data_IF_331614993060
#
_entry.id   IF_331614993060
#
_cell.length_a   1.000
_cell.length_b   1.000
_cell.length_c   1.000
_cell.angle_alpha   90.00
_cell.angle_beta   90.00
_cell.angle_gamma   90.00
#
_symmetry.space_group_name_H-M   'P 1'
#
loop_
_entity.id
_entity.type
_entity.pdbx_description
1 polymer ?
#
# COMPACT_ATOMS: atom_id res chain seq x y z
N UNK A 1 -0.27 15.34 4.44
CA UNK A 1 0.65 14.97 2.96
C UNK A 1 -0.15 13.58 3.19
N UNK A 2 -0.95 13.05 1.77
CA UNK A 2 -1.22 11.49 1.74
C UNK A 2 -0.45 10.70 1.94
N UNK A 3 -0.76 9.32 2.42
CA UNK A 3 0.24 8.02 1.99
C UNK A 3 -0.69 7.58 1.27
N UNK A 4 0.46 6.96 0.14
CA UNK A 4 -0.24 6.23 -0.97
C UNK A 4 0.61 4.74 -0.68
N UNK A 5 0.26 3.52 -0.61
CA UNK A 5 0.36 2.42 -0.33
C UNK A 5 0.46 1.41 -1.85
N UNK A 6 1.24 1.21 -2.39
CA UNK A 6 0.92 -0.46 -3.57
C UNK A 6 1.01 -1.32 -2.79
N UNK A 7 0.17 -2.21 -2.65
CA UNK A 7 0.37 -3.41 -2.28
C UNK A 7 0.75 -4.81 -3.54
N UNK A 8 1.13 -6.14 -3.26
CA UNK A 8 1.53 -6.66 -4.18
C UNK A 8 -0.07 -7.43 -3.82
N UNK A 9 -1.13 -6.91 -4.18
CA UNK A 9 -2.43 -7.68 -4.39
C UNK A 9 -3.61 -7.06 -5.63
N UNK A 10 -4.41 -8.42 -5.81
CA UNK A 10 -4.90 -7.62 -7.03
C UNK A 10 -6.17 -6.95 -6.45
N UNK A 11 -6.61 -5.83 -6.91
CA UNK A 11 -8.12 -5.24 -6.30
C UNK A 11 -9.14 -6.04 -6.39
N UNK A 12 -9.83 -6.17 -5.22
CA UNK A 12 -11.26 -6.82 -4.50
C UNK A 12 -12.37 -6.95 -6.32
N UNK A 13 -12.07 -6.28 -7.00
CA UNK A 13 -13.14 -5.88 -7.89
C UNK A 13 -12.57 -6.74 -9.11
N UNK A 14 -11.26 -7.12 -9.31
CA UNK A 14 -10.60 -7.54 -10.17
C UNK A 14 -9.89 -9.14 -9.80
N UNK A 15 -10.67 -10.01 -9.32
CA UNK A 15 -10.16 -10.83 -8.22
C UNK A 15 -9.88 -12.18 -9.44
N UNK A 16 -10.39 -11.96 -10.43
CA UNK A 16 -10.84 -13.29 -11.80
C UNK A 16 -8.89 -13.81 -12.00
N UNK A 17 -9.06 -15.15 -11.19
CA UNK A 17 -8.03 -15.56 -11.25
C UNK A 17 -6.44 -15.24 -10.05
N UNK A 18 -6.90 -15.08 -8.97
CA UNK A 18 -6.15 -14.60 -8.23
C UNK A 18 -6.67 -14.18 -6.85
N UNK A 19 -7.29 -15.02 -5.76
CA UNK A 19 -7.82 -14.31 -4.54
C UNK A 19 -7.11 -12.76 -4.38
N UNK A 20 -8.29 -12.25 -3.76
CA UNK A 20 -7.64 -11.03 -3.42
C UNK A 20 -7.65 -11.01 -1.84
N UNK A 21 -6.75 -10.82 -0.93
CA UNK A 21 -7.02 -10.57 0.18
C UNK A 21 -7.80 -9.02 0.58
N UNK A 22 -8.45 -9.26 1.77
CA UNK A 22 -8.66 -6.89 2.16
C UNK A 22 -7.60 -6.97 2.84
N UNK A 23 -7.25 -5.45 2.43
CA UNK A 23 -6.44 -4.41 3.30
C UNK A 23 -7.03 -4.59 5.04
N UNK A 24 -6.58 -5.39 5.65
CA UNK A 24 -6.41 -5.27 6.94
C UNK A 24 -6.13 -4.12 8.11
N UNK A 25 -6.78 -3.49 9.06
CA UNK A 25 -6.61 -2.27 9.61
C UNK A 25 -5.17 -2.62 10.49
N UNK A 26 -4.80 -3.67 10.49
CA UNK A 26 -3.08 -4.23 11.30
C UNK A 26 -2.17 -3.80 10.22
N UNK A 27 -2.64 -4.21 8.78
CA UNK A 27 -1.77 -4.23 7.39
C UNK A 27 -1.25 -2.51 7.61
N UNK A 28 -2.89 -1.51 7.79
CA UNK A 28 -2.61 0.07 7.69
C UNK A 28 -1.71 0.35 8.47
N UNK A 29 -2.20 0.01 9.81
CA UNK A 29 -0.94 0.00 11.10
C UNK A 29 0.59 0.00 10.58
N UNK A 30 0.95 -0.94 10.24
CA UNK A 30 2.11 -1.37 9.87
C UNK A 30 2.44 -0.51 8.40
N UNK A 31 2.15 -0.17 7.55
CA UNK A 31 2.46 0.74 6.36
C UNK A 31 3.00 2.09 7.53
N UNK A 32 1.68 2.23 7.88
CA UNK A 32 2.04 3.65 8.82
C UNK A 32 3.07 3.85 9.30
N UNK A 33 3.54 3.05 10.27
CA UNK A 33 4.74 2.86 11.00
C UNK A 33 6.09 2.91 9.81
N UNK A 34 6.15 2.33 8.91
CA UNK A 34 7.14 2.03 7.70
C UNK A 34 7.19 3.29 7.01
N UNK A 35 5.97 4.25 6.95
CA UNK A 35 6.32 5.07 5.94
C UNK A 35 6.98 6.44 6.99
N UNK A 36 6.53 6.36 8.24
CA UNK A 36 7.29 7.07 9.59
C UNK A 36 8.69 7.12 10.02
N UNK A 37 8.84 6.03 9.58
CA UNK A 37 10.24 5.17 9.65
C UNK A 37 11.17 6.19 8.42
N UNK A 38 10.44 5.82 7.05
CA UNK A 38 11.03 6.61 5.81
C UNK A 38 10.89 7.89 5.64
N UNK A 39 10.40 8.84 7.20
CA UNK A 39 10.31 10.63 6.65
C UNK A 39 9.50 10.71 6.32
N UNK A 40 8.17 9.86 6.41
CA UNK A 40 6.48 10.33 6.10
C UNK A 40 6.45 11.50 7.02
N UNK A 41 5.64 12.59 7.04
CA UNK A 41 5.30 13.63 7.76
C UNK A 41 3.75 14.37 7.79
N UNK A 42 2.89 13.48 8.69
CA UNK A 42 1.38 13.12 8.08
C UNK A 42 0.86 14.82 7.97
N UNK A 43 1.29 15.77 8.59
CA UNK A 43 1.33 17.19 8.33
C UNK A 43 1.57 18.04 7.67
N UNK A 44 2.54 17.66 6.94
CA UNK A 44 3.21 18.63 6.12
C UNK A 44 2.71 18.48 4.96
N UNK A 45 2.12 19.79 3.79
CA UNK A 45 2.06 20.11 2.74
C UNK A 45 2.73 19.42 1.61
N UNK A 46 1.73 18.69 0.65
CA UNK A 46 3.00 18.81 -0.29
C UNK A 46 2.45 17.20 -1.10
N UNK A 47 2.54 16.52 -2.49
CA UNK A 47 2.29 15.73 -3.13
C UNK A 47 1.80 14.44 -2.15
N UNK A 48 1.56 13.50 -2.70
CA UNK A 48 2.01 12.53 -1.77
C UNK A 48 2.79 11.37 -1.11
N UNK A 49 2.83 11.01 -0.03
CA UNK A 49 4.27 9.65 0.00
C UNK A 49 3.98 8.41 -0.51
N UNK A 50 4.77 7.66 -1.32
CA UNK A 50 4.23 6.49 -1.91
C UNK A 50 5.02 5.16 -0.99
N UNK A 51 4.60 4.36 -0.85
CA UNK A 51 4.95 3.40 -0.30
C UNK A 51 5.09 1.73 -1.21
N UNK A 52 6.40 1.52 -1.62
CA UNK A 52 5.85 -0.10 -2.46
C UNK A 52 5.52 -0.91 -1.80
N UNK A 53 5.22 -2.06 -1.40
CA UNK A 53 5.49 -3.04 -0.89
C UNK A 53 4.57 -4.38 -1.90
N UNK A 54 4.89 -4.39 -2.95
CA UNK A 54 4.78 -5.04 -3.78
C UNK A 54 5.66 -5.69 -4.75
N UNK A 55 7.04 -5.47 -3.76
CA UNK A 55 8.16 -6.60 -4.58
C UNK A 55 7.77 -8.18 -4.40
N UNK A 56 8.03 -8.54 -5.40
CA UNK A 56 7.82 -9.55 -5.62
C UNK A 56 6.51 -10.14 -6.26
N UNK A 57 5.36 -8.77 -6.74
CA UNK A 57 3.85 -9.27 -7.60
C UNK A 57 4.60 -8.99 -9.14
N UNK A 58 4.01 -9.97 -9.56
CA UNK A 58 4.10 -9.98 -10.94
C UNK A 58 2.47 -9.61 -11.42
N UNK A 59 1.95 -9.03 -12.19
CA UNK A 59 0.79 -9.20 -12.81
C UNK A 59 0.76 -10.27 -13.68
N UNK A 60 -0.60 -10.86 -13.43
CA UNK A 60 -0.95 -11.88 -14.34
C UNK A 60 -1.26 -11.23 -15.94
N UNK A 61 -0.81 -11.83 -16.80
CA UNK A 61 -0.93 -11.16 -18.01
C UNK A 61 -2.32 -10.86 -18.79
#
# INVERSE_FOLDING_TARGET
MTLVVTTGQPHLSNWIGREAEPVLPSSVAAAVRLALHMGWTPTAAGSAFHVEQSAGFTLSP
#
